data_IF_290842487567
#
_entry.id   IF_290842487567
#
_cell.length_a   1.000
_cell.length_b   1.000
_cell.length_c   1.000
_cell.angle_alpha   90.00
_cell.angle_beta   90.00
_cell.angle_gamma   90.00
#
_symmetry.space_group_name_H-M   'P 1'
#
loop_
_entity.id
_entity.type
_entity.pdbx_description
1 polymer ?
#
# COMPACT_ATOMS: atom_id res chain seq x y z
N UNK A 1 20.33 -7.93 42.55
CA UNK A 1 21.26 -6.53 41.52
C UNK A 1 20.40 -6.24 40.37
N UNK A 2 19.77 -5.12 40.36
CA UNK A 2 18.71 -4.98 39.50
C UNK A 2 18.99 -4.63 37.61
N UNK A 3 19.10 -5.80 36.97
CA UNK A 3 19.27 -5.81 35.51
C UNK A 3 18.51 -4.67 34.71
N UNK A 4 19.29 -3.44 33.80
CA UNK A 4 18.56 -2.65 32.95
C UNK A 4 17.30 -3.44 31.92
N UNK A 5 16.26 -2.79 32.07
CA UNK A 5 15.06 -3.75 30.76
C UNK A 5 15.05 -2.58 29.76
N UNK A 6 15.96 -3.16 28.92
CA UNK A 6 15.92 -2.67 27.39
C UNK A 6 14.30 -2.49 26.92
N UNK A 7 14.03 -1.84 26.78
CA UNK A 7 12.70 -1.60 26.04
C UNK A 7 12.77 -2.02 24.79
N UNK A 8 12.67 -3.18 24.19
CA UNK A 8 12.83 -3.26 22.75
C UNK A 8 11.32 -3.01 22.33
N UNK A 9 11.75 -1.63 21.26
CA UNK A 9 11.00 -1.66 20.22
C UNK A 9 9.95 -2.42 19.80
N UNK A 10 8.58 -2.79 19.26
CA UNK A 10 7.88 -3.97 18.73
C UNK A 10 8.08 -3.71 17.34
N UNK A 11 8.48 -4.71 17.03
CA UNK A 11 8.31 -4.60 15.31
C UNK A 11 7.66 -3.72 14.87
N UNK A 12 6.32 -3.42 14.53
CA UNK A 12 5.05 -2.54 14.20
C UNK A 12 6.30 -0.65 14.25
N UNK A 13 6.86 -0.68 15.26
CA UNK A 13 7.35 1.20 15.37
C UNK A 13 8.19 0.71 14.54
N UNK A 14 9.37 -0.37 14.16
CA UNK A 14 10.08 -0.12 13.44
C UNK A 14 9.42 0.02 12.04
N UNK A 15 8.72 -1.02 11.13
CA UNK A 15 8.12 -0.80 10.12
C UNK A 15 7.38 0.06 9.89
N UNK A 16 6.59 1.01 10.93
CA UNK A 16 5.57 1.94 10.60
C UNK A 16 7.02 3.18 10.69
N UNK A 17 8.13 3.76 11.29
CA UNK A 17 8.82 4.29 11.19
C UNK A 17 9.85 4.24 9.89
N UNK A 18 9.91 3.26 9.66
CA UNK A 18 10.39 2.99 8.18
C UNK A 18 9.52 3.34 6.77
N UNK A 19 8.41 2.73 7.13
CA UNK A 19 7.39 3.33 6.12
C UNK A 19 6.91 4.94 5.83
N UNK A 20 6.49 5.56 7.08
CA UNK A 20 6.67 6.89 7.66
C UNK A 20 7.90 7.91 6.88
N UNK A 21 9.25 6.83 7.14
CA UNK A 21 10.67 7.59 6.48
C UNK A 21 10.81 7.42 4.74
N UNK A 22 9.90 6.38 4.35
CA UNK A 22 9.37 6.02 2.94
C UNK A 22 8.54 7.02 2.80
N UNK A 23 8.05 7.26 2.82
CA UNK A 23 6.94 8.35 2.44
C UNK A 23 6.84 9.67 2.97
N UNK A 24 7.78 9.70 3.35
CA UNK A 24 8.59 11.77 3.67
C UNK A 24 9.60 11.91 2.52
N UNK A 25 10.26 10.10 2.59
CA UNK A 25 11.00 10.64 1.20
C UNK A 25 10.18 10.77 -0.12
N UNK A 26 9.43 10.51 -0.38
CA UNK A 26 8.84 10.55 -1.76
C UNK A 26 8.18 12.13 -1.56
N UNK A 27 7.40 12.37 -0.35
CA UNK A 27 7.18 13.96 -0.19
C UNK A 27 7.76 14.85 -0.81
N UNK A 28 9.34 14.67 -0.70
CA UNK A 28 10.26 15.95 -0.43
C UNK A 28 10.72 15.48 -2.16
N UNK A 29 10.71 14.64 -2.64
CA UNK A 29 11.18 14.47 -4.66
C UNK A 29 9.51 15.07 -5.63
N UNK A 30 8.45 14.75 -4.58
CA UNK A 30 7.17 15.19 -5.72
C UNK A 30 6.98 17.39 -5.28
N UNK A 31 7.68 17.40 -3.48
CA UNK A 31 7.43 19.06 -3.74
C UNK A 31 8.19 19.82 -4.45
N UNK A 32 9.57 19.20 -5.05
CA UNK A 32 10.32 19.66 -5.86
C UNK A 32 9.88 20.16 -7.22
N UNK A 33 9.03 19.24 -7.82
CA UNK A 33 8.74 18.99 -9.19
C UNK A 33 7.21 20.43 -9.28
N UNK A 34 6.09 19.82 -8.00
CA UNK A 34 5.40 21.24 -7.85
C UNK A 34 6.38 22.63 -7.91
N UNK A 35 7.23 22.54 -7.10
CA UNK A 35 7.64 24.28 -7.13
C UNK A 35 8.05 24.39 -8.54
N UNK A 36 8.93 23.01 -9.45
CA UNK A 36 9.46 23.58 -10.46
C UNK A 36 8.54 23.78 -11.69
N UNK A 37 7.05 23.43 -11.50
CA UNK A 37 6.08 23.52 -12.18
C UNK A 37 5.72 25.02 -11.63
N UNK A 38 5.41 25.60 -10.15
CA UNK A 38 4.78 26.87 -10.10
C UNK A 38 5.69 27.88 -10.59
N UNK A 39 7.19 27.19 -10.43
CA UNK A 39 8.24 28.29 -10.40
C UNK A 39 8.63 28.57 -12.67
N UNK A 40 8.34 27.26 -13.30
CA UNK A 40 8.02 27.48 -15.12
C UNK A 40 6.77 28.30 -15.08
N UNK A 41 5.79 28.32 -14.69
CA UNK A 41 4.44 28.71 -14.42
C UNK A 41 4.42 30.43 -14.15
N UNK A 42 5.42 31.32 -13.07
CA UNK A 42 5.64 32.11 -12.60
C UNK A 42 6.30 33.14 -13.59
N UNK A 43 7.33 32.22 -14.52
CA UNK A 43 8.60 32.51 -15.13
C UNK A 43 7.74 32.96 -16.37
N UNK A 44 6.82 31.80 -17.02
CA UNK A 44 5.80 32.08 -18.43
C UNK A 44 5.21 33.85 -18.08
N UNK A 45 4.50 33.58 -16.90
CA UNK A 45 3.89 34.51 -16.08
C UNK A 45 3.89 35.95 -16.69
N UNK A 46 5.21 36.19 -16.05
CA UNK A 46 6.37 37.47 -15.88
C UNK A 46 6.68 37.58 -17.25
N UNK A 47 6.94 36.94 -18.22
CA UNK A 47 7.44 36.85 -19.20
C UNK A 47 6.29 37.50 -20.15
N UNK A 48 4.98 37.23 -20.01
CA UNK A 48 4.03 37.95 -20.58
C UNK A 48 3.68 39.14 -20.10
N UNK A 49 3.84 39.37 -18.67
CA UNK A 49 3.51 41.16 -18.13
C UNK A 49 4.61 41.92 -18.52
N UNK A 50 6.11 41.33 -18.94
CA UNK A 50 7.30 42.35 -19.21
C UNK A 50 7.00 42.60 -20.59
N UNK A 51 6.21 42.01 -21.63
CA UNK A 51 5.71 42.46 -22.89
C UNK A 51 4.58 43.31 -23.07
N UNK A 52 3.58 43.14 -21.68
CA UNK A 52 2.50 44.44 -21.71
C UNK A 52 3.27 45.61 -21.10
N UNK A 53 4.46 45.53 -21.01
CA UNK A 53 5.09 47.06 -20.35
C UNK A 53 5.42 47.93 -21.15
N UNK A 54 5.57 47.84 -22.53
CA UNK A 54 5.36 49.14 -23.18
C UNK A 54 4.39 49.52 -24.28
N UNK A 55 3.01 48.70 -23.49
CA UNK A 55 1.91 49.31 -23.91
C UNK A 55 1.55 50.59 -22.85
N UNK A 56 2.07 49.98 -21.62
CA UNK A 56 1.54 51.00 -20.85
C UNK A 56 2.51 52.50 -20.68
N UNK A 57 3.80 52.31 -21.78
CA UNK A 57 4.39 53.48 -21.96
C UNK A 57 4.40 54.02 -23.24
N UNK A 58 3.34 54.91 -23.98
CA UNK A 58 3.49 55.03 -25.28
C UNK A 58 4.37 56.59 -25.72
N UNK A 59 5.72 56.22 -26.23
CA UNK A 59 6.33 57.66 -26.30
C UNK A 59 6.28 56.89 -27.84
N UNK A 60 5.48 57.48 -28.73
CA UNK A 60 5.02 57.62 -30.02
C UNK A 60 5.63 57.13 -31.35
N UNK A 61 5.27 56.58 -31.97
CA UNK A 61 4.98 56.16 -33.71
C UNK A 61 5.64 55.08 -34.18
N UNK A 62 4.26 54.45 -34.98
CA UNK A 62 5.10 53.50 -36.01
C UNK A 62 4.81 51.88 -35.63
N UNK A 63 4.32 51.46 -35.14
CA UNK A 63 4.95 49.52 -35.31
C UNK A 63 3.58 49.38 -35.82
N UNK A 64 3.53 48.67 -36.58
CA UNK A 64 2.05 47.72 -37.20
C UNK A 64 1.76 46.58 -36.19
N UNK A 65 0.33 46.82 -36.00
CA UNK A 65 -0.32 45.77 -34.99
C UNK A 65 0.43 44.25 -35.55
N UNK A 66 1.25 44.10 -34.91
CA UNK A 66 2.19 42.71 -34.90
C UNK A 66 0.66 41.81 -34.60
N UNK A 67 0.37 40.30 -34.75
CA UNK A 67 -0.65 39.73 -34.84
C UNK A 67 -0.65 38.86 -33.33
N UNK A 68 -0.54 39.48 -32.38
CA UNK A 68 -0.11 38.77 -30.93
C UNK A 68 -1.41 37.50 -30.70
N UNK A 69 -2.77 37.12 -31.68
CA UNK A 69 -3.83 36.83 -31.29
C UNK A 69 -3.76 35.29 -31.04
N UNK A 70 -2.80 34.58 -31.55
CA UNK A 70 -2.94 33.21 -31.96
C UNK A 70 -1.86 32.82 -31.23
N UNK A 71 -0.47 33.20 -30.85
CA UNK A 71 0.72 32.46 -30.05
C UNK A 71 0.06 32.46 -28.40
N UNK A 72 -0.42 33.59 -28.13
CA UNK A 72 -1.19 33.62 -26.81
C UNK A 72 -2.00 32.89 -26.38
N UNK A 73 -2.97 32.66 -27.19
CA UNK A 73 -4.44 31.84 -26.96
C UNK A 73 -3.93 30.23 -26.42
N UNK A 74 -2.31 30.13 -27.75
CA UNK A 74 -2.02 28.34 -27.55
C UNK A 74 -1.40 27.92 -26.17
N UNK A 75 -0.57 29.21 -25.65
CA UNK A 75 -0.27 29.33 -23.98
C UNK A 75 -0.88 28.88 -23.44
N UNK A 76 -1.99 30.01 -23.29
CA UNK A 76 -3.26 29.49 -22.27
C UNK A 76 -3.89 28.11 -22.38
N UNK A 77 -4.30 27.85 -23.74
CA UNK A 77 -4.67 26.39 -23.64
C UNK A 77 -4.03 25.34 -23.35
N UNK A 78 -2.65 25.76 -23.23
CA UNK A 78 -1.11 24.90 -23.41
C UNK A 78 -1.38 24.68 -21.51
N UNK A 79 -1.34 25.73 -20.65
CA UNK A 79 -1.51 25.45 -19.52
C UNK A 79 -2.54 25.07 -18.74
N UNK A 80 -4.13 26.25 -19.28
CA UNK A 80 -5.50 24.80 -18.68
C UNK A 80 -5.35 23.66 -19.18
N UNK A 81 -4.53 23.21 -20.50
CA UNK A 81 -4.75 21.31 -20.54
C UNK A 81 -3.64 20.72 -19.35
N UNK A 82 -2.53 21.93 -19.09
CA UNK A 82 -1.62 21.07 -17.81
C UNK A 82 -2.21 20.92 -16.18
N UNK A 83 -3.43 22.07 -16.17
CA UNK A 83 -3.54 22.16 -15.17
C UNK A 83 -4.53 21.38 -15.11
N UNK A 84 -5.24 21.07 -16.02
CA UNK A 84 -6.86 19.81 -16.17
C UNK A 84 -6.04 18.43 -15.73
N UNK A 85 -4.91 18.59 -16.54
CA UNK A 85 -4.06 17.29 -16.12
C UNK A 85 -3.73 16.57 -15.22
N UNK A 86 -2.92 17.85 -14.46
CA UNK A 86 -2.27 17.64 -13.09
C UNK A 86 -3.56 17.71 -11.76
N UNK A 87 -4.40 18.28 -12.02
CA UNK A 87 -5.67 18.14 -11.32
C UNK A 87 -6.72 16.68 -11.24
N UNK A 88 -6.42 16.16 -12.75
CA UNK A 88 -6.89 14.37 -13.19
C UNK A 88 -6.13 13.67 -12.60
N UNK A 89 -4.88 14.23 -12.22
CA UNK A 89 -4.06 13.13 -11.70
C UNK A 89 -4.01 12.82 -10.53
N UNK A 90 -4.19 13.86 -9.62
CA UNK A 90 -4.02 14.39 -8.50
C UNK A 90 -5.98 13.75 -7.63
N UNK A 91 -6.53 13.64 -8.47
CA UNK A 91 -7.91 13.23 -8.07
C UNK A 91 -7.92 11.36 -8.26
N UNK A 92 -7.44 11.34 -9.69
CA UNK A 92 -7.15 9.70 -9.82
C UNK A 92 -6.32 8.53 -8.77
N UNK A 93 -5.15 9.53 -8.36
CA UNK A 93 -4.79 9.09 -7.18
C UNK A 93 -5.12 8.81 -5.34
N UNK A 94 -6.14 9.93 -5.53
CA UNK A 94 -6.56 10.01 -4.07
C UNK A 94 -7.92 8.65 -4.50
N UNK A 95 -8.35 8.86 -5.44
CA UNK A 95 -9.89 7.35 -5.71
C UNK A 95 -9.18 6.18 -5.46
N UNK A 96 -7.84 5.64 -5.85
CA UNK A 96 -7.04 4.55 -5.73
C UNK A 96 -6.93 3.98 -4.40
N UNK A 97 -6.34 5.51 -3.71
CA UNK A 97 -5.90 5.55 -2.39
C UNK A 97 -7.03 4.98 -1.52
N UNK A 98 -8.11 5.74 -1.70
CA UNK A 98 -9.08 5.74 -0.95
C UNK A 98 -10.16 4.43 -1.17
N UNK A 99 -10.03 3.56 -2.42
CA UNK A 99 -10.37 2.15 -2.45
C UNK A 99 -9.81 1.49 -1.80
N UNK A 100 -8.51 1.18 -1.59
CA UNK A 100 -7.66 0.48 -1.19
C UNK A 100 -7.80 0.42 0.52
N UNK A 101 -7.82 1.86 0.50
CA UNK A 101 -8.15 1.65 2.39
C UNK A 101 -9.57 1.33 2.97
N UNK A 102 -10.40 1.94 1.85
CA UNK A 102 -11.51 1.02 2.48
C UNK A 102 -11.89 -0.42 2.09
N UNK A 103 -11.44 -1.08 0.99
CA UNK A 103 -11.18 -2.57 0.79
C UNK A 103 -9.90 -2.98 1.85
N UNK A 104 -8.95 -2.31 2.64
CA UNK A 104 -8.27 -2.78 3.55
C UNK A 104 -9.13 -2.81 5.26
N UNK A 105 -9.98 -1.57 5.01
CA UNK A 105 -11.07 -1.86 6.66
C UNK A 105 -11.80 -2.79 6.58
N UNK A 106 -12.66 -3.38 5.35
CA UNK A 106 -13.51 -3.55 4.71
C UNK A 106 -12.95 -5.58 5.59
N UNK A 107 -11.51 -5.67 4.62
CA UNK A 107 -10.90 -6.82 5.14
C UNK A 107 -10.75 -7.04 6.34
N UNK A 108 -10.17 -6.23 7.43
CA UNK A 108 -9.86 -6.01 8.75
C UNK A 108 -11.31 -6.65 9.20
N UNK A 109 -12.60 -6.14 9.02
CA UNK A 109 -13.63 -6.24 9.95
C UNK A 109 -14.40 -7.47 9.37
N UNK A 110 -14.19 -8.09 8.72
CA UNK A 110 -14.20 -9.37 7.50
C UNK A 110 -13.68 -10.45 8.53
N UNK A 111 -12.58 -9.95 8.63
CA UNK A 111 -11.66 -11.20 9.14
C UNK A 111 -11.78 -11.07 10.57
N UNK A 112 -11.74 -9.72 11.09
CA UNK A 112 -11.54 -9.94 12.82
C UNK A 112 -13.34 -10.31 13.31
N UNK A 113 -14.12 -10.30 12.56
CA UNK A 113 -15.58 -10.55 12.99
C UNK A 113 -15.83 -12.04 12.49
N UNK A 114 -14.91 -12.89 11.44
CA UNK A 114 -15.25 -13.91 10.89
C UNK A 114 -14.60 -14.88 12.09
N UNK A 115 -15.17 -16.19 12.90
CA UNK A 115 -14.68 -17.14 12.98
C UNK A 115 -13.55 -18.17 12.48
N UNK A 116 -13.44 -17.47 11.61
CA UNK A 116 -12.77 -18.41 10.39
C UNK A 116 -10.78 -18.01 10.80
N UNK A 117 -10.46 -19.25 10.64
CA UNK A 117 -8.85 -18.87 10.97
C UNK A 117 -8.12 -18.55 9.46
N UNK A 118 -7.52 -17.83 8.99
CA UNK A 118 -7.09 -17.31 7.72
C UNK A 118 -5.50 -17.51 7.93
N UNK A 119 -4.56 -18.17 7.09
CA UNK A 119 -3.12 -17.71 7.52
C UNK A 119 -2.69 -17.75 5.50
N UNK A 120 -1.79 -17.04 5.42
CA UNK A 120 -1.00 -17.23 4.30
C UNK A 120 0.14 -17.44 4.27
N UNK A 121 0.82 -18.60 3.47
CA UNK A 121 2.06 -19.16 3.65
C UNK A 121 3.04 -19.06 2.52
N UNK A 122 4.14 -19.05 2.61
CA UNK A 122 4.56 -18.82 1.46
C UNK A 122 5.10 -20.58 0.72
N UNK A 123 5.86 -21.25 -0.39
CA UNK A 123 5.91 -22.48 -0.93
C UNK A 123 6.50 -23.32 0.24
N UNK A 124 7.28 -22.61 1.25
CA UNK A 124 8.15 -23.37 2.60
C UNK A 124 7.09 -23.87 3.24
N UNK A 125 5.76 -23.17 3.28
CA UNK A 125 4.89 -23.42 4.40
C UNK A 125 5.06 -22.16 5.72
N UNK A 126 5.59 -21.04 5.46
CA UNK A 126 6.33 -20.62 6.59
C UNK A 126 5.57 -19.29 6.82
N UNK A 127 5.04 -19.32 7.60
CA UNK A 127 3.86 -17.97 7.71
C UNK A 127 4.01 -16.46 7.24
N UNK A 128 3.28 -16.25 6.41
CA UNK A 128 3.41 -14.38 6.12
C UNK A 128 2.02 -13.48 6.74
N UNK A 129 0.80 -14.54 6.71
CA UNK A 129 -0.26 -13.53 7.71
C UNK A 129 -0.49 -14.57 8.43
N UNK A 130 -1.69 -14.48 9.66
CA UNK A 130 -2.32 -14.91 10.38
C UNK A 130 -3.49 -14.03 10.54
N UNK A 131 -4.58 -14.27 10.47
CA UNK A 131 -5.88 -13.51 10.79
C UNK A 131 -5.45 -13.16 12.31
N UNK A 132 -6.37 -11.97 13.19
CA UNK A 132 -6.60 -11.60 14.27
C UNK A 132 -7.35 -13.53 15.12
N UNK A 133 -8.02 -14.24 14.55
CA UNK A 133 -8.72 -15.12 14.90
C UNK A 133 -7.98 -16.63 15.64
N UNK A 134 -7.13 -16.46 15.03
CA UNK A 134 -5.84 -16.69 15.86
C UNK A 134 -5.34 -16.96 16.82
N UNK A 135 -5.32 -15.85 17.72
CA UNK A 135 -5.67 -15.29 18.91
C UNK A 135 -6.73 -15.48 19.89
N UNK A 136 -8.04 -15.56 19.32
CA UNK A 136 -9.42 -15.27 19.91
C UNK A 136 -9.37 -17.11 20.04
N UNK A 137 -9.26 -17.56 19.05
CA UNK A 137 -8.89 -19.10 18.81
C UNK A 137 -8.53 -20.28 19.81
N UNK A 138 -6.99 -19.82 19.41
CA UNK A 138 -5.52 -20.80 19.77
C UNK A 138 -4.96 -20.27 20.91
N UNK A 139 -4.99 -18.96 21.36
CA UNK A 139 -4.47 -18.05 22.24
C UNK A 139 -3.10 -17.65 21.23
N UNK A 140 -2.70 -17.67 20.71
CA UNK A 140 -1.50 -16.89 19.94
C UNK A 140 -1.43 -15.69 19.08
N UNK A 141 -0.26 -15.09 19.58
CA UNK A 141 -0.59 -13.53 18.94
C UNK A 141 0.49 -14.01 17.95
N UNK A 142 -0.24 -12.45 16.91
CA UNK A 142 0.50 -12.48 15.33
C UNK A 142 1.69 -12.83 15.69
N UNK A 143 2.91 -11.98 16.80
CA UNK A 143 4.38 -11.97 16.71
C UNK A 143 4.91 -13.49 17.14
N UNK A 144 4.22 -14.21 17.97
CA UNK A 144 4.45 -15.78 18.29
C UNK A 144 4.54 -16.49 16.99
N UNK A 145 3.47 -16.11 16.08
CA UNK A 145 3.59 -16.98 14.57
C UNK A 145 4.41 -16.29 13.78
N UNK A 146 4.85 -15.33 13.90
CA UNK A 146 5.35 -14.76 12.45
C UNK A 146 6.40 -15.53 12.34
N UNK A 147 6.85 -15.68 11.11
CA UNK A 147 8.18 -16.64 10.61
C UNK A 147 8.61 -18.05 11.20
N UNK A 148 7.62 -18.11 11.75
CA UNK A 148 6.96 -19.89 11.89
C UNK A 148 6.46 -20.70 10.69
N UNK A 149 6.92 -21.93 10.99
CA UNK A 149 6.35 -22.84 10.19
C UNK A 149 4.19 -23.07 10.66
N UNK A 150 3.68 -22.90 9.34
CA UNK A 150 2.46 -23.63 9.74
C UNK A 150 2.42 -24.82 10.45
N UNK A 151 3.22 -25.47 10.34
CA UNK A 151 3.00 -27.58 10.98
C UNK A 151 3.43 -27.09 12.29
N UNK A 152 4.05 -26.22 13.09
CA UNK A 152 5.11 -26.35 14.27
C UNK A 152 3.57 -26.59 15.39
N UNK A 153 2.45 -25.84 15.07
CA UNK A 153 1.18 -26.17 15.74
C UNK A 153 0.34 -27.39 15.61
N UNK A 154 0.73 -28.01 14.08
CA UNK A 154 0.37 -29.24 14.30
C UNK A 154 0.32 -29.96 14.75
N UNK A 155 -0.41 -31.20 14.93
CA UNK A 155 -0.12 -32.49 16.01
C UNK A 155 0.20 -32.77 15.16
N UNK A 156 1.77 -33.59 16.05
CA UNK A 156 2.69 -34.51 15.06
C UNK A 156 2.22 -35.75 13.69
N UNK A 157 1.02 -36.48 14.51
CA UNK A 157 0.47 -37.34 13.73
C UNK A 157 0.03 -36.93 12.37
N UNK A 158 -0.69 -35.98 12.51
CA UNK A 158 -1.70 -34.96 11.45
C UNK A 158 -0.58 -34.22 10.64
N UNK A 159 0.74 -33.86 10.69
CA UNK A 159 1.41 -33.11 9.82
C UNK A 159 1.62 -33.67 8.75
N UNK A 160 1.49 -35.17 8.20
CA UNK A 160 1.85 -35.74 7.04
C UNK A 160 0.52 -35.13 6.07
N UNK A 161 -0.15 -35.52 6.82
CA UNK A 161 -1.93 -35.21 5.64
C UNK A 161 -1.94 -33.61 5.45
N UNK A 162 -1.47 -32.89 6.26
CA UNK A 162 -1.10 -31.37 6.25
C UNK A 162 -0.59 -30.59 5.06
N UNK A 163 0.94 -31.39 5.13
CA UNK A 163 1.57 -31.06 4.10
C UNK A 163 1.38 -32.13 2.74
N UNK A 164 0.14 -33.49 2.33
CA UNK A 164 -0.15 -33.94 1.36
C UNK A 164 -0.97 -32.71 1.08
N UNK A 165 -2.00 -32.02 1.75
CA UNK A 165 -3.13 -31.39 1.08
C UNK A 165 -2.54 -30.05 0.83
N UNK A 166 -1.14 -29.64 1.50
CA UNK A 166 -0.48 -28.11 0.90
C UNK A 166 0.25 -27.88 -0.67
N UNK A 167 0.96 -29.41 -0.54
CA UNK A 167 1.31 -29.89 -1.77
C UNK A 167 0.43 -30.03 -3.07
N UNK A 168 -0.70 -30.59 -2.70
CA UNK A 168 -1.85 -30.97 -3.80
C UNK A 168 -2.29 -29.15 -4.34
N UNK A 169 -2.25 -28.14 -3.15
CA UNK A 169 -2.72 -27.38 -3.06
C UNK A 169 -1.41 -26.54 -4.52
N UNK A 170 -0.29 -26.96 -4.13
CA UNK A 170 0.31 -25.77 -4.77
C UNK A 170 0.41 -26.25 -6.50
N UNK A 171 0.22 -27.81 -6.30
CA UNK A 171 0.43 -28.41 -7.90
C UNK A 171 -1.32 -28.35 -8.74
N UNK A 172 -2.37 -28.02 -7.81
CA UNK A 172 -4.07 -28.13 -8.77
C UNK A 172 -4.42 -26.86 -8.35
N UNK A 173 -3.41 -25.87 -7.67
CA UNK A 173 -4.20 -24.85 -7.51
C UNK A 173 -5.88 -24.30 -6.39
N UNK A 174 -5.80 -25.42 -5.71
CA UNK A 174 -6.97 -25.82 -4.74
C UNK A 174 -6.43 -27.25 -4.11
N UNK A 175 -6.29 -26.83 -3.07
CA UNK A 175 -6.43 -27.97 -1.72
C UNK A 175 -7.81 -28.66 -1.51
N UNK A 176 -7.48 -29.61 -0.86
CA UNK A 176 -8.93 -30.39 -0.67
C UNK A 176 -8.98 -29.86 0.73
N UNK A 177 -10.39 -30.44 1.37
CA UNK A 177 -10.89 -29.83 2.45
C UNK A 177 -10.54 -31.33 3.80
N UNK A 178 -9.54 -30.63 4.78
CA UNK A 178 -8.53 -31.62 5.48
C UNK A 178 -8.98 -31.50 7.26
N UNK A 179 -9.39 -31.97 7.99
CA UNK A 179 -9.93 -31.70 9.68
C UNK A 179 -8.50 -32.49 10.03
N UNK A 180 -7.60 -31.83 11.09
CA UNK A 180 -6.45 -31.74 11.42
C UNK A 180 -6.43 -31.17 13.11
N UNK A 181 -5.46 -31.75 13.72
CA UNK A 181 -5.44 -31.37 15.63
C UNK A 181 -4.75 -29.99 15.38
N UNK A 182 -4.98 -28.87 15.94
CA UNK A 182 -4.01 -27.67 16.11
C UNK A 182 -3.90 -27.74 17.75
N UNK A 183 -2.59 -27.34 18.39
CA UNK A 183 -2.11 -27.17 19.48
C UNK A 183 -2.61 -25.59 19.81
N UNK A 184 -3.22 -25.62 21.03
CA UNK A 184 -4.03 -24.29 21.62
C UNK A 184 -2.53 -23.77 22.46
N UNK A 185 -2.57 -22.67 22.83
CA UNK A 185 -1.31 -22.39 23.79
C UNK A 185 -1.42 -22.32 25.39
N UNK A 186 -2.43 -23.18 25.50
CA UNK A 186 -2.40 -24.03 27.18
C UNK A 186 -2.31 -25.48 27.04
N UNK A 187 -1.75 -25.87 25.69
CA UNK A 187 -1.40 -27.17 25.59
C UNK A 187 -2.18 -28.00 24.79
N UNK A 188 -3.72 -27.70 25.53
CA UNK A 188 -4.67 -28.54 24.60
C UNK A 188 -4.67 -28.96 23.16
N UNK A 189 -5.64 -29.96 22.34
CA UNK A 189 -5.46 -30.07 21.07
C UNK A 189 -6.79 -30.00 20.54
N UNK A 190 -7.49 -28.84 19.73
CA UNK A 190 -8.37 -28.36 18.75
C UNK A 190 -8.40 -29.00 17.58
N UNK A 191 -9.47 -29.28 17.29
CA UNK A 191 -10.01 -29.84 15.95
C UNK A 191 -10.00 -29.01 15.13
N UNK A 192 -9.51 -28.77 13.75
CA UNK A 192 -9.86 -27.66 13.07
C UNK A 192 -10.03 -28.37 11.84
N UNK A 193 -10.95 -27.40 10.97
CA UNK A 193 -10.78 -27.68 9.09
C UNK A 193 -10.39 -26.71 8.27
N UNK A 194 -9.54 -26.80 7.56
CA UNK A 194 -8.97 -26.15 6.51
C UNK A 194 -8.82 -26.33 5.25
N UNK A 195 -8.84 -25.77 4.35
CA UNK A 195 -9.12 -26.06 2.60
C UNK A 195 -7.89 -24.79 2.45
N UNK A 196 -7.02 -25.32 1.66
CA UNK A 196 -6.23 -24.34 0.86
C UNK A 196 -6.27 -23.90 -0.29
N UNK A 197 -5.59 -22.78 -0.89
CA UNK A 197 -5.44 -22.16 -2.57
C UNK A 197 -4.68 -21.34 -3.18
N UNK A 198 -3.95 -22.50 -3.98
CA UNK A 198 -2.95 -21.76 -4.38
C UNK A 198 -3.16 -20.42 -5.56
N UNK A 199 -2.86 -19.38 -5.58
CA UNK A 199 -3.49 -17.68 -6.40
C UNK A 199 -1.52 -18.00 -6.68
N UNK A 200 -1.49 -18.36 -8.14
CA UNK A 200 -0.34 -18.10 -9.17
C UNK A 200 -0.60 -16.77 -10.27
N UNK A 201 0.32 -15.63 -9.60
CA UNK A 201 0.40 -14.72 -10.31
C UNK A 201 0.90 -14.65 -11.43
N UNK A 202 -0.23 -14.45 -12.76
CA UNK A 202 0.75 -15.07 -13.33
C UNK A 202 1.22 -13.38 -14.55
#
# INVERSE_FOLDING_TARGET
MKSPRTKELPLYAVAKGGMDAHIRKIERREWWLWTSAILVTLLLTLGIVSFLVPILHPQNKAADPLPVNNAMRGLVGMVLLFDIYTVYQQLQIYRIRRQMAEREELFRLITENAADMIAVVDSDGRRLYNSPSYQKILGYTPEELQNTSSLDQVHPDDRPQVEEAAKEALVFGVGHRIEYRMRHKDGSWHFLESSGQHHSEC
#
